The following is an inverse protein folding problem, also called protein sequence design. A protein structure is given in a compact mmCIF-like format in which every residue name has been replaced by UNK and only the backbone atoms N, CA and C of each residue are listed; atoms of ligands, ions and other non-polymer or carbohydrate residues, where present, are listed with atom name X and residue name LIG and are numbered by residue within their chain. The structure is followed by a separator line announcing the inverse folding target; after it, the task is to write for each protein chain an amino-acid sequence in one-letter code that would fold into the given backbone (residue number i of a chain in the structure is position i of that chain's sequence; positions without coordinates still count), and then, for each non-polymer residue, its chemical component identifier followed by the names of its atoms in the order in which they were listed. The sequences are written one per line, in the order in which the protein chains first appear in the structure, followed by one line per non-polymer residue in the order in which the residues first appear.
data_IF_497453500704
#
_entry.id   IF_497453500704
#
_cell.length_a   1.000
_cell.length_b   1.000
_cell.length_c   1.000
_cell.angle_alpha   90.00
_cell.angle_beta   90.00
_cell.angle_gamma   90.00
#
_symmetry.space_group_name_H-M   'P 1'
#
loop_
_entity.id
_entity.type
_entity.pdbx_description
1 polymer ?
#
# COMPACT_ATOMS: atom_id res chain seq x y z
N UNK A 1 45.24 55.02 23.23
CA UNK A 1 44.57 54.80 21.92
C UNK A 1 43.83 53.31 22.02
N UNK A 2 42.20 54.20 22.06
CA UNK A 2 41.19 53.86 21.05
C UNK A 2 41.30 52.42 20.66
N UNK A 3 40.11 52.21 20.71
CA UNK A 3 39.06 51.70 19.90
C UNK A 3 38.90 51.02 18.62
N UNK A 4 37.86 50.26 19.40
CA UNK A 4 37.15 49.50 18.39
C UNK A 4 37.03 47.65 18.57
N UNK A 5 36.14 47.56 19.47
CA UNK A 5 34.62 47.17 18.72
C UNK A 5 34.81 46.38 17.56
N UNK A 6 33.78 45.01 17.92
CA UNK A 6 33.12 44.17 16.91
C UNK A 6 33.85 43.23 16.87
N UNK A 7 33.06 42.28 17.34
CA UNK A 7 33.13 40.63 15.91
C UNK A 7 31.81 40.08 17.00
N UNK A 8 30.78 40.41 16.83
CA UNK A 8 29.26 39.89 16.91
C UNK A 8 28.96 38.20 16.66
N UNK A 9 29.27 37.68 17.85
CA UNK A 9 29.18 36.11 17.54
C UNK A 9 27.73 35.67 18.11
N UNK A 10 27.43 35.85 17.22
CA UNK A 10 25.56 35.45 17.10
C UNK A 10 25.51 34.24 16.40
N UNK A 11 26.28 33.36 16.55
CA UNK A 11 25.94 31.84 15.80
C UNK A 11 25.15 31.13 16.37
N UNK A 12 23.72 31.32 16.36
CA UNK A 12 22.75 30.35 17.21
C UNK A 12 21.52 30.34 15.88
N UNK A 13 21.74 30.58 14.77
CA UNK A 13 20.73 30.23 13.85
C UNK A 13 19.69 28.61 14.34
N UNK A 14 19.06 28.72 15.60
CA UNK A 14 18.07 27.30 15.63
C UNK A 14 17.30 27.47 14.51
N UNK A 15 17.55 26.25 13.57
CA UNK A 15 16.98 25.76 12.68
C UNK A 15 16.00 24.77 13.46
N UNK A 16 14.72 25.41 13.85
CA UNK A 16 13.72 24.93 14.27
C UNK A 16 12.60 24.97 13.06
N UNK A 17 12.75 24.13 11.89
CA UNK A 17 11.83 23.80 11.61
C UNK A 17 11.31 22.26 12.13
N UNK A 18 10.77 22.09 12.04
CA UNK A 18 10.69 20.86 12.77
C UNK A 18 9.80 20.27 11.45
N UNK A 19 9.83 19.20 10.96
CA UNK A 19 9.61 18.80 9.95
C UNK A 19 8.23 18.23 10.02
N UNK A 20 6.94 18.93 10.23
CA UNK A 20 5.28 18.92 10.39
C UNK A 20 5.29 18.21 8.69
N UNK A 21 5.70 16.61 8.95
CA UNK A 21 4.81 15.80 8.32
C UNK A 21 3.49 15.65 8.78
N UNK A 22 2.56 16.53 8.06
CA UNK A 22 1.62 16.03 8.34
C UNK A 22 1.24 14.47 7.45
N UNK A 23 1.24 13.39 7.69
CA UNK A 23 0.94 12.60 8.56
C UNK A 23 -0.43 12.62 8.41
N UNK A 24 -1.03 13.27 7.62
CA UNK A 24 -3.03 13.52 8.07
C UNK A 24 -3.16 11.60 8.27
N UNK A 25 -2.96 11.60 9.60
CA UNK A 25 -3.66 10.48 9.99
C UNK A 25 -4.87 10.25 9.36
N UNK A 26 -4.66 9.67 8.03
CA UNK A 26 -5.81 9.56 6.95
C UNK A 26 -6.68 8.45 7.79
N UNK A 27 -8.13 9.01 7.74
CA UNK A 27 -9.10 8.16 8.77
C UNK A 27 -9.70 7.19 7.79
N UNK A 28 -8.55 6.37 6.71
CA UNK A 28 -8.71 4.99 6.32
C UNK A 28 -8.14 4.40 7.44
N UNK A 29 -9.94 4.07 8.47
CA UNK A 29 -10.68 2.91 8.72
C UNK A 29 -9.81 1.78 7.91
N UNK A 30 -10.18 0.73 8.69
CA UNK A 30 -10.40 -0.31 8.31
C UNK A 30 -10.85 -1.11 7.32
N UNK A 31 -9.97 -0.49 5.67
CA UNK A 31 -10.81 -0.70 4.94
C UNK A 31 -9.91 -1.32 4.20
N UNK A 32 -8.23 -2.52 5.35
CA UNK A 32 -7.94 -3.43 4.60
C UNK A 32 -8.36 -4.74 4.20
N UNK A 33 -9.77 -5.05 4.48
CA UNK A 33 -10.45 -6.01 4.27
C UNK A 33 -11.53 -6.14 3.80
N UNK A 34 -11.89 -5.34 3.15
CA UNK A 34 -13.47 -4.86 2.28
C UNK A 34 -13.17 -4.48 1.04
N UNK A 35 -12.51 -3.72 0.11
CA UNK A 35 -12.27 -3.61 -1.04
C UNK A 35 -11.68 -4.75 -1.48
N UNK A 36 -11.73 -5.94 -1.51
CA UNK A 36 -11.42 -6.98 -2.14
C UNK A 36 -11.40 -6.70 -4.14
N UNK A 37 -10.01 -5.57 -4.15
CA UNK A 37 -9.98 -5.51 -5.38
C UNK A 37 -10.16 -6.64 -6.27
N UNK A 38 -11.27 -7.19 -7.28
CA UNK A 38 -11.59 -7.88 -7.75
C UNK A 38 -10.01 -8.12 -8.66
N UNK A 39 -9.24 -9.29 -8.93
CA UNK A 39 -8.21 -8.95 -9.20
C UNK A 39 -8.06 -9.40 -10.77
N UNK A 40 -7.11 -8.71 -11.72
CA UNK A 40 -7.06 -8.98 -12.51
C UNK A 40 -6.95 -9.92 -13.77
N UNK A 41 -6.56 -10.97 -13.02
CA UNK A 41 -6.05 -12.43 -13.34
C UNK A 41 -6.11 -13.67 -11.78
N UNK A 42 -6.34 -14.19 -12.21
CA UNK A 42 -6.67 -16.07 -11.25
C UNK A 42 -5.24 -16.20 -10.98
N UNK A 43 -4.29 -15.72 -11.19
CA UNK A 43 -2.95 -15.74 -10.39
C UNK A 43 -2.78 -14.85 -9.00
N UNK A 44 -3.80 -13.50 -9.60
CA UNK A 44 -3.15 -12.05 -8.57
C UNK A 44 -4.34 -12.21 -7.61
N UNK A 45 -5.12 -12.83 -8.03
CA UNK A 45 -6.12 -13.25 -7.11
C UNK A 45 -6.16 -14.20 -5.33
N UNK A 46 -5.06 -14.90 -5.67
CA UNK A 46 -4.53 -15.65 -4.67
C UNK A 46 -3.20 -15.39 -4.54
N UNK A 47 -2.64 -14.72 -4.49
CA UNK A 47 -1.10 -14.32 -4.36
C UNK A 47 -0.82 -12.50 -4.27
N UNK A 48 0.09 -12.20 -3.90
CA UNK A 48 0.71 -11.24 -3.26
C UNK A 48 0.50 -10.02 -4.82
N UNK A 49 1.05 -8.42 -4.77
CA UNK A 49 0.51 -7.82 -3.83
C UNK A 49 -1.21 -7.87 -3.43
N UNK A 50 -2.19 -8.20 -3.75
CA UNK A 50 -3.32 -7.96 -3.50
C UNK A 50 -3.24 -8.77 -2.43
N UNK A 51 -3.52 -10.27 -2.47
CA UNK A 51 -3.97 -11.21 -1.78
C UNK A 51 -2.62 -11.63 -1.17
N UNK A 52 -1.87 -11.30 -0.79
CA UNK A 52 -0.69 -12.05 0.54
C UNK A 52 -1.33 -12.84 1.62
N UNK A 53 -2.28 -12.66 2.10
CA UNK A 53 -2.88 -13.18 3.09
C UNK A 53 -3.68 -14.59 2.58
N UNK A 54 -3.99 -14.90 1.48
CA UNK A 54 -4.44 -15.61 0.78
C UNK A 54 -3.81 -17.48 1.21
N UNK A 55 -4.50 -18.51 0.86
CA UNK A 55 -4.09 -19.66 1.20
C UNK A 55 -4.62 -20.62 0.59
N UNK A 56 -4.15 -22.13 0.21
CA UNK A 56 -5.06 -22.35 -0.69
C UNK A 56 -6.33 -23.27 0.41
N UNK A 57 -7.42 -23.23 -0.41
CA UNK A 57 -8.93 -23.34 0.32
C UNK A 57 -9.74 -21.73 0.62
N UNK A 58 -9.00 -20.56 0.41
CA UNK A 58 -8.90 -19.43 -0.07
C UNK A 58 -9.98 -18.84 -0.87
N UNK A 59 -10.60 -18.42 -0.70
CA UNK A 59 -11.94 -17.69 -1.64
C UNK A 59 -11.05 -16.66 -2.18
N UNK A 60 -11.81 -16.84 -3.46
CA UNK A 60 -10.59 -15.67 -4.54
C UNK A 60 -11.60 -15.45 -5.94
N UNK A 61 -11.72 -14.10 -6.23
CA UNK A 61 -12.55 -13.26 -7.65
C UNK A 61 -11.63 -12.72 -8.07
N UNK A 62 -11.83 -12.74 -9.49
CA UNK A 62 -11.11 -12.40 -10.56
C UNK A 62 -12.17 -11.52 -11.83
N UNK A 63 -12.17 -10.83 -12.50
CA UNK A 63 -12.39 -10.64 -13.84
C UNK A 63 -12.18 -11.06 -15.09
N UNK A 64 -12.97 -11.80 -15.68
CA UNK A 64 -13.00 -12.77 -16.73
C UNK A 64 -11.82 -12.10 -17.97
N UNK A 65 -12.20 -10.47 -18.16
CA UNK A 65 -11.22 -9.91 -19.01
C UNK A 65 -10.19 -8.53 -18.37
N UNK A 66 -9.60 -7.88 -19.49
CA UNK A 66 -8.64 -6.95 -18.84
C UNK A 66 -9.81 -5.76 -18.19
N UNK A 67 -11.42 -5.07 -18.86
CA UNK A 67 -12.06 -4.29 -18.43
C UNK A 67 -12.09 -4.73 -16.91
N UNK A 68 -12.57 -3.52 -16.47
CA UNK A 68 -13.58 -3.30 -14.80
C UNK A 68 -14.85 -3.35 -15.18
N UNK A 69 -15.28 -3.75 -16.15
CA UNK A 69 -16.60 -3.89 -17.14
C UNK A 69 -16.70 -5.55 -17.14
N UNK A 70 -15.92 -6.29 -17.09
CA UNK A 70 -15.80 -7.83 -17.15
C UNK A 70 -16.50 -8.75 -16.77
N UNK A 71 -17.08 -9.16 -16.83
CA UNK A 71 -17.48 -10.66 -15.85
C UNK A 71 -17.06 -10.86 -14.57
N UNK A 72 -17.47 -11.24 -13.20
CA UNK A 72 -16.08 -11.48 -12.03
C UNK A 72 -17.05 -13.14 -12.20
N UNK A 73 -15.57 -13.75 -11.90
CA UNK A 73 -15.29 -15.21 -11.76
C UNK A 73 -15.03 -15.40 -10.49
N UNK A 74 -15.82 -16.22 -9.65
CA UNK A 74 -15.05 -16.51 -8.35
C UNK A 74 -15.58 -17.91 -8.25
N UNK A 75 -13.77 -18.49 -7.76
CA UNK A 75 -13.41 -19.52 -7.15
C UNK A 75 -13.04 -19.65 -5.77
N UNK A 76 -11.71 -20.53 -5.64
CA UNK A 76 -10.97 -21.17 -4.66
C UNK A 76 -9.73 -21.21 -5.09
N UNK A 77 -8.81 -20.90 -4.25
CA UNK A 77 -7.31 -20.54 -4.36
C UNK A 77 -6.37 -22.50 -4.49
N UNK A 78 -6.05 -22.50 -5.25
CA UNK A 78 -5.34 -23.89 -5.20
C UNK A 78 -4.13 -23.64 -5.77
N UNK A 79 -3.22 -24.82 -4.90
CA UNK A 79 -1.55 -24.47 -5.03
C UNK A 79 -1.28 -25.41 -6.77
N UNK A 80 -0.71 -24.32 -7.12
CA UNK A 80 0.22 -25.38 -8.78
C UNK A 80 1.39 -25.01 -9.14
N UNK A 81 1.58 -25.91 -8.28
CA UNK A 81 3.36 -26.16 -8.32
C UNK A 81 4.29 -24.68 -8.82
N UNK A 82 4.20 -24.06 -8.02
CA UNK A 82 4.64 -22.80 -8.11
C UNK A 82 4.02 -21.46 -7.54
N UNK A 83 2.69 -21.58 -6.86
CA UNK A 83 1.71 -20.29 -6.30
C UNK A 83 0.22 -20.92 -6.30
N UNK A 84 -0.17 -20.05 -5.79
CA UNK A 84 -1.62 -19.96 -5.25
C UNK A 84 -2.66 -19.51 -6.94
N UNK A 85 -3.40 -20.32 -7.18
CA UNK A 85 -4.29 -20.19 -8.54
C UNK A 85 -5.69 -20.21 -8.02
N UNK A 86 -6.54 -18.81 -8.76
CA UNK A 86 -7.87 -18.93 -8.72
C UNK A 86 -8.63 -20.24 -9.65
N UNK A 87 -9.16 -21.15 -9.29
CA UNK A 87 -9.87 -22.19 -9.73
C UNK A 87 -11.83 -21.51 -9.62
N UNK A 88 -12.36 -21.34 -10.31
CA UNK A 88 -13.69 -21.94 -10.44
C UNK A 88 -14.54 -23.01 -10.13
#
# INVERSE_FOLDING_TARGET
MLFKSAIISTFALCMATAAVGAAVESPVHDIEARIALTATDPYYACNCPNNCKHKAGSSCKYYSGPSDSSDIISGTCVNRGGGLTCVA
#
